data_IF_441102814846
#
_entry.id   IF_441102814846
#
_cell.length_a   1.000
_cell.length_b   1.000
_cell.length_c   1.000
_cell.angle_alpha   90.00
_cell.angle_beta   90.00
_cell.angle_gamma   90.00
#
_symmetry.space_group_name_H-M   'P 1'
#
loop_
_entity.id
_entity.type
_entity.pdbx_description
1 polymer ?
#
# COMPACT_ATOMS: atom_id res chain seq x y z
N UNK A 1 -11.03 -23.44 15.64
CA UNK A 1 -10.03 -24.09 14.83
C UNK A 1 -8.76 -22.77 14.33
N UNK A 2 -8.55 -22.25 15.81
CA UNK A 2 -8.18 -20.57 15.01
C UNK A 2 -6.41 -20.43 15.22
N UNK A 3 -5.87 -21.77 15.38
CA UNK A 3 -4.18 -21.96 15.13
C UNK A 3 -3.66 -21.75 13.60
N UNK A 4 -4.52 -22.78 12.81
CA UNK A 4 -4.37 -22.81 11.70
C UNK A 4 -3.96 -21.25 10.76
N UNK A 5 -4.88 -20.67 10.92
CA UNK A 5 -5.48 -19.65 9.93
C UNK A 5 -4.10 -18.44 10.46
N UNK A 6 -3.72 -18.62 11.78
CA UNK A 6 -2.83 -17.60 12.30
C UNK A 6 -1.65 -18.04 11.94
N UNK A 7 -1.49 -19.35 11.78
CA UNK A 7 -0.17 -20.02 11.02
C UNK A 7 -0.04 -19.79 9.27
N UNK A 8 -0.75 -19.64 8.83
CA UNK A 8 -0.98 -19.61 7.78
C UNK A 8 -0.51 -17.81 7.15
N UNK A 9 -0.96 -17.33 7.72
CA UNK A 9 -0.89 -15.57 7.83
C UNK A 9 0.78 -15.31 8.47
N UNK A 10 1.15 -15.84 8.93
CA UNK A 10 2.51 -16.03 9.73
C UNK A 10 3.61 -16.58 8.38
N UNK A 11 3.06 -17.72 7.99
CA UNK A 11 3.92 -18.06 6.55
C UNK A 11 3.65 -17.18 5.71
N UNK A 12 2.63 -16.29 5.28
CA UNK A 12 2.88 -15.46 4.21
C UNK A 12 3.84 -13.91 4.71
N UNK A 13 3.35 -13.56 5.23
CA UNK A 13 4.51 -12.74 6.99
C UNK A 13 5.99 -12.97 6.31
N UNK A 14 6.36 -14.24 6.61
CA UNK A 14 7.47 -14.81 6.23
C UNK A 14 8.35 -14.80 4.89
N UNK A 15 6.81 -14.97 4.33
CA UNK A 15 7.31 -15.10 2.39
C UNK A 15 7.38 -16.85 2.71
N UNK A 16 7.15 -17.86 3.36
CA UNK A 16 7.24 -18.83 2.91
C UNK A 16 5.93 -19.59 2.00
N UNK A 17 5.13 -18.86 2.32
CA UNK A 17 3.68 -19.06 0.98
C UNK A 17 2.50 -17.54 0.53
N UNK A 18 2.53 -17.67 -0.96
CA UNK A 18 1.80 -16.95 -1.47
C UNK A 18 0.32 -17.10 -0.99
N UNK A 19 -0.35 -15.99 -1.20
CA UNK A 19 -1.65 -15.92 -1.16
C UNK A 19 -2.77 -15.89 -2.03
N UNK A 20 -3.78 -15.85 -2.81
CA UNK A 20 -4.56 -15.45 -3.72
C UNK A 20 -6.03 -15.61 -3.27
N UNK A 21 -6.51 -14.56 -3.26
CA UNK A 21 -7.86 -14.84 -2.98
C UNK A 21 -8.99 -14.37 -4.19
N UNK A 22 -9.97 -15.69 -3.97
CA UNK A 22 -10.96 -15.83 -5.74
C UNK A 22 -11.88 -16.05 -5.51
N UNK A 23 -13.15 -14.82 -6.22
CA UNK A 23 -14.29 -14.81 -5.50
C UNK A 23 -14.97 -16.00 -7.07
N UNK A 24 -15.71 -16.56 -6.32
CA UNK A 24 -16.54 -17.49 -7.28
C UNK A 24 -18.35 -17.89 -6.20
N UNK A 25 -18.90 -18.86 -6.89
CA UNK A 25 -20.54 -18.74 -7.07
C UNK A 25 -20.64 -18.91 -5.39
N UNK A 26 -19.38 -19.26 -4.28
CA UNK A 26 -19.56 -19.59 -3.21
C UNK A 26 -18.97 -18.46 -2.05
N UNK A 27 -18.85 -17.43 -2.87
CA UNK A 27 -17.85 -16.52 -2.22
C UNK A 27 -16.77 -16.23 -2.20
N UNK A 28 -16.20 -15.24 -1.84
CA UNK A 28 -14.65 -15.06 -1.61
C UNK A 28 -13.85 -16.66 -1.03
N UNK A 29 -13.21 -16.80 -1.77
CA UNK A 29 -12.19 -18.28 -1.25
C UNK A 29 -10.65 -17.68 -1.21
N UNK A 30 -9.95 -18.39 -0.06
CA UNK A 30 -8.65 -17.79 0.28
C UNK A 30 -7.74 -18.87 -0.42
N UNK A 31 -6.51 -19.32 -1.35
CA UNK A 31 -6.35 -19.84 -1.81
C UNK A 31 -4.49 -20.09 -1.95
N UNK A 32 -3.81 -20.35 -0.92
CA UNK A 32 -2.37 -20.28 -0.50
C UNK A 32 -1.46 -21.02 -1.48
N UNK A 33 -0.89 -20.92 -1.51
CA UNK A 33 0.40 -21.77 -2.57
C UNK A 33 2.00 -21.48 -1.80
N UNK A 34 2.72 -22.93 -2.06
CA UNK A 34 4.19 -22.50 -1.52
C UNK A 34 5.04 -21.52 -2.01
N UNK A 35 5.77 -20.56 -1.41
CA UNK A 35 6.56 -19.84 -2.54
C UNK A 35 7.84 -20.15 -3.44
N UNK A 36 7.61 -20.95 -4.78
CA UNK A 36 8.11 -21.35 -5.31
C UNK A 36 8.40 -20.28 -6.75
N UNK A 37 9.30 -20.43 -7.63
CA UNK A 37 8.96 -19.84 -8.56
C UNK A 37 7.96 -20.47 -9.56
N UNK A 38 7.71 -21.65 -9.71
CA UNK A 38 6.44 -21.80 -10.15
C UNK A 38 4.95 -21.52 -9.61
N UNK A 39 5.14 -21.58 -8.57
CA UNK A 39 3.82 -21.33 -7.74
C UNK A 39 3.77 -19.54 -8.22
N UNK A 40 5.15 -18.89 -7.92
CA UNK A 40 4.70 -17.40 -8.67
C UNK A 40 4.11 -16.80 -10.22
N UNK A 41 4.47 -18.52 -11.02
CA UNK A 41 4.22 -17.86 -12.33
C UNK A 41 2.76 -18.49 -12.77
N UNK A 42 2.31 -19.37 -12.09
CA UNK A 42 1.28 -19.73 -11.64
C UNK A 42 0.17 -18.78 -11.29
N UNK A 43 0.41 -18.11 -10.41
CA UNK A 43 -0.24 -17.24 -9.75
C UNK A 43 -0.54 -16.28 -10.79
N UNK A 44 0.74 -14.97 -11.53
CA UNK A 44 0.57 -14.73 -12.73
C UNK A 44 -0.15 -14.92 -13.40
N UNK A 45 -0.43 -16.11 -14.03
CA UNK A 45 -1.29 -16.72 -15.04
C UNK A 45 -2.46 -16.76 -14.87
N UNK A 46 -2.86 -16.89 -13.53
CA UNK A 46 -4.52 -16.20 -13.03
C UNK A 46 -4.82 -15.33 -12.79
N UNK A 47 -3.75 -14.38 -12.15
CA UNK A 47 -4.50 -13.02 -12.39
C UNK A 47 -4.24 -12.83 -13.66
N UNK A 48 -3.93 -13.08 -14.59
CA UNK A 48 -3.72 -12.46 -16.08
C UNK A 48 -5.04 -12.96 -16.84
N UNK A 49 -5.53 -13.82 -16.42
CA UNK A 49 -6.78 -14.65 -17.07
C UNK A 49 -6.98 -15.69 -17.64
N UNK A 50 -5.64 -16.01 -18.38
CA UNK A 50 -5.00 -17.38 -19.03
C UNK A 50 -4.99 -18.25 -18.36
N UNK A 51 -5.52 -18.82 -16.90
CA UNK A 51 -5.98 -19.83 -16.21
C UNK A 51 -6.87 -19.84 -15.32
N UNK A 52 -8.07 -20.09 -14.99
CA UNK A 52 -8.99 -20.71 -14.24
C UNK A 52 -8.69 -21.75 -13.15
N UNK A 53 -8.68 -21.60 -11.82
CA UNK A 53 -8.22 -22.85 -10.98
C UNK A 53 -9.81 -23.10 -10.56
N UNK A 54 -10.58 -22.56 -10.80
CA UNK A 54 -12.34 -23.29 -10.55
C UNK A 54 -12.76 -22.40 -11.87
N UNK A 55 -13.99 -23.12 -12.03
CA UNK A 55 -14.67 -22.51 -13.03
C UNK A 55 -15.49 -21.29 -12.27
N UNK A 56 -16.02 -20.34 -13.26
CA UNK A 56 -16.34 -18.62 -12.45
C UNK A 56 -16.05 -18.49 -11.30
N UNK A 57 -14.60 -18.68 -11.61
CA UNK A 57 -13.99 -17.79 -10.44
C UNK A 57 -12.66 -16.86 -11.00
N UNK A 58 -13.04 -15.34 -10.54
CA UNK A 58 -11.88 -14.65 -10.69
C UNK A 58 -10.99 -14.17 -9.85
N UNK A 59 -9.89 -13.85 -10.21
CA UNK A 59 -8.68 -13.20 -8.71
C UNK A 59 -9.59 -11.67 -8.70
N UNK A 60 -9.38 -11.55 -6.90
CA UNK A 60 -9.79 -10.25 -6.19
C UNK A 60 -8.40 -10.41 -5.65
N UNK A 61 -8.25 -8.72 -6.36
CA UNK A 61 -7.29 -7.57 -5.24
C UNK A 61 -8.01 -7.76 -4.38
N UNK A 62 -6.91 -8.47 -3.34
CA UNK A 62 -7.56 -8.09 -1.94
C UNK A 62 -6.81 -7.34 -1.64
N UNK A 63 -7.86 -6.25 -1.01
CA UNK A 63 -7.24 -4.67 0.13
C UNK A 63 -6.29 -5.48 1.25
N UNK A 64 -5.20 -5.78 0.80
CA UNK A 64 -4.30 -6.36 1.90
C UNK A 64 -4.75 -4.77 3.11
N UNK A 65 -5.14 -5.54 4.41
CA UNK A 65 -5.55 -4.57 5.19
C UNK A 65 -4.20 -4.23 5.61
N UNK A 66 -3.37 -2.90 5.70
CA UNK A 66 -2.00 -3.05 5.49
C UNK A 66 -1.24 -3.91 6.76
N UNK A 67 -0.13 -4.59 6.07
CA UNK A 67 0.39 -5.50 7.32
C UNK A 67 1.34 -4.26 8.01
N UNK A 68 1.30 -3.60 9.23
CA UNK A 68 1.33 -2.64 9.42
C UNK A 68 0.61 -1.40 8.60
N UNK A 69 -0.35 -0.66 9.66
CA UNK A 69 -1.22 0.85 8.96
C UNK A 69 0.37 1.49 8.03
N UNK A 70 -0.05 1.42 6.73
CA UNK A 70 0.81 2.22 6.00
C UNK A 70 1.93 3.47 6.83
N UNK A 71 1.17 4.36 7.26
CA UNK A 71 1.91 5.27 7.97
C UNK A 71 2.74 5.03 8.91
N UNK A 72 3.34 4.11 9.60
CA UNK A 72 4.03 3.82 10.16
C UNK A 72 5.53 3.33 9.03
N UNK A 73 5.58 2.89 8.15
CA UNK A 73 6.42 2.54 6.83
C UNK A 73 6.77 4.36 6.22
N UNK A 74 5.75 4.92 6.04
CA UNK A 74 5.76 6.26 5.88
C UNK A 74 6.65 7.16 6.72
N UNK A 75 6.33 6.57 8.23
CA UNK A 75 6.99 7.70 9.67
C UNK A 75 8.87 7.33 9.43
N UNK A 76 8.60 6.00 9.16
CA UNK A 76 10.12 5.54 9.15
C UNK A 76 11.05 5.99 8.25
N UNK A 77 10.82 5.94 7.12
CA UNK A 77 10.98 6.05 5.70
C UNK A 77 12.06 7.92 5.67
N UNK A 78 10.59 8.77 6.23
CA UNK A 78 11.16 10.20 6.27
C UNK A 78 11.39 10.51 7.86
N UNK A 79 11.51 9.65 8.92
CA UNK A 79 11.68 10.62 10.39
C UNK A 79 12.71 9.71 11.08
N UNK A 80 12.81 8.81 10.63
CA UNK A 80 13.92 7.81 11.17
C UNK A 80 12.86 6.56 12.18
N UNK A 81 13.60 6.55 13.25
CA UNK A 81 13.64 5.30 14.22
C UNK A 81 11.85 5.69 14.74
N UNK A 82 11.10 5.39 14.82
CA UNK A 82 9.85 4.68 15.81
C UNK A 82 9.66 5.19 17.43
N UNK A 83 9.71 6.20 17.90
CA UNK A 83 9.53 6.13 19.32
C UNK A 83 7.77 5.69 20.16
N UNK A 84 7.65 4.90 20.83
CA UNK A 84 6.18 4.63 21.15
C UNK A 84 5.59 5.78 21.53
N UNK A 85 5.89 6.68 21.81
CA UNK A 85 4.85 8.17 21.97
C UNK A 85 4.22 8.36 20.67
N UNK A 86 5.30 8.19 19.36
CA UNK A 86 4.82 8.87 18.04
C UNK A 86 3.88 7.69 17.59
N UNK A 87 4.12 6.33 17.72
CA UNK A 87 3.36 4.94 17.49
C UNK A 87 1.80 5.61 18.21
N UNK A 88 1.77 5.91 18.77
CA UNK A 88 0.24 6.44 19.71
C UNK A 88 -0.52 7.64 18.70
N UNK A 89 0.38 8.28 18.76
CA UNK A 89 0.09 9.75 17.28
C UNK A 89 -0.61 9.06 16.22
N UNK A 90 0.12 8.33 15.57
CA UNK A 90 0.44 7.63 14.24
C UNK A 90 -0.80 6.88 14.47
N UNK A 91 -1.33 6.12 14.99
CA UNK A 91 -2.95 5.43 15.17
C UNK A 91 -4.02 6.36 15.48
N UNK A 92 -3.94 7.20 16.11
CA UNK A 92 -4.72 8.63 16.28
C UNK A 92 -5.05 9.00 14.90
N UNK A 93 -4.13 9.53 14.03
CA UNK A 93 -3.79 10.12 12.66
C UNK A 93 -4.50 8.30 11.98
N UNK A 94 -4.17 7.86 11.65
CA UNK A 94 -4.81 6.83 10.79
C UNK A 94 -6.05 6.68 11.34
N UNK A 95 -6.99 6.69 11.82
CA UNK A 95 -8.23 6.93 12.60
C UNK A 95 -8.79 7.75 12.21
N UNK A 96 -8.39 8.80 12.28
CA UNK A 96 -8.98 9.85 11.98
C UNK A 96 -8.95 10.66 10.57
N UNK A 97 -7.62 10.66 9.86
CA UNK A 97 -7.64 10.41 8.44
C UNK A 97 -7.81 9.93 7.67
N UNK A 98 -8.21 10.26 6.25
CA UNK A 98 -8.04 9.61 4.85
C UNK A 98 -6.50 9.00 4.91
N UNK A 99 -6.23 7.79 4.05
CA UNK A 99 -4.29 7.87 4.09
C UNK A 99 -3.88 8.55 3.08
N UNK A 100 -4.84 8.85 2.28
CA UNK A 100 -4.08 9.94 1.02
C UNK A 100 -3.81 11.35 1.49
N UNK A 101 -4.51 11.93 2.45
CA UNK A 101 -3.91 12.86 3.79
C UNK A 101 -2.89 12.43 3.98
N UNK A 102 -3.06 11.81 4.94
CA UNK A 102 -1.74 11.40 5.48
C UNK A 102 -0.64 10.94 4.65
N UNK A 103 -0.10 10.37 3.43
CA UNK A 103 0.69 10.38 2.85
C UNK A 103 0.90 12.03 1.98
N UNK A 104 -0.04 12.57 1.75
CA UNK A 104 0.31 13.89 0.97
C UNK A 104 1.09 15.16 2.48
N UNK A 105 0.29 14.68 3.55
CA UNK A 105 0.90 15.81 4.29
C UNK A 105 1.89 15.33 4.72
N UNK A 106 3.18 13.83 4.68
CA UNK A 106 4.51 13.39 5.08
C UNK A 106 4.84 14.19 3.68
N UNK A 107 4.31 13.79 2.32
CA UNK A 107 5.17 14.41 0.95
C UNK A 107 5.34 16.02 1.27
N UNK A 108 4.36 16.84 1.86
CA UNK A 108 4.65 18.23 1.76
C UNK A 108 5.41 18.69 3.29
N UNK A 109 5.66 17.74 4.61
CA UNK A 109 6.53 17.70 5.43
C UNK A 109 8.00 17.14 5.07
N UNK A 110 8.18 16.39 4.13
CA UNK A 110 9.56 16.10 3.40
C UNK A 110 9.97 17.18 2.21
N UNK A 111 9.19 17.69 1.63
CA UNK A 111 9.47 18.94 0.82
C UNK A 111 9.99 19.89 1.66
N UNK A 112 9.69 20.78 2.52
CA UNK A 112 9.67 21.25 3.73
C UNK A 112 11.08 21.03 4.67
N UNK A 113 11.36 19.84 4.66
CA UNK A 113 12.94 19.06 4.86
C UNK A 113 12.35 19.60 6.60
N UNK A 114 11.42 19.04 6.98
CA UNK A 114 10.52 19.06 8.19
C UNK A 114 11.04 17.45 8.76
N UNK A 115 11.69 17.65 9.93
CA UNK A 115 12.27 16.20 10.64
C UNK A 115 11.66 15.91 11.67
N UNK A 116 10.71 16.63 11.41
CA UNK A 116 9.38 16.23 13.16
C UNK A 116 7.68 15.91 12.64
N UNK A 117 7.59 14.92 13.22
CA UNK A 117 6.04 14.58 12.90
C UNK A 117 4.87 15.56 13.35
N UNK A 118 5.54 16.54 14.29
CA UNK A 118 4.49 17.67 14.46
C UNK A 118 4.01 18.58 13.54
N UNK A 119 5.30 18.49 12.40
CA UNK A 119 4.84 19.02 11.02
C UNK A 119 3.45 18.29 10.61
N UNK A 120 3.29 17.07 10.29
CA UNK A 120 2.36 16.67 9.69
C UNK A 120 1.24 16.87 10.32
N UNK A 121 1.12 16.26 11.20
CA UNK A 121 0.08 16.51 12.32
C UNK A 121 -0.70 18.20 12.17
N UNK A 122 0.44 19.33 12.25
CA UNK A 122 -0.14 20.62 11.74
C UNK A 122 -0.65 20.58 10.18
N UNK A 123 -0.25 20.11 9.22
CA UNK A 123 -0.83 20.11 8.16
C UNK A 123 -1.94 19.12 8.04
N UNK A 124 -2.14 18.25 8.67
CA UNK A 124 -3.54 17.76 8.68
C UNK A 124 -4.49 18.28 9.44
N UNK A 125 -4.25 19.06 10.78
CA UNK A 125 -5.39 19.84 11.28
C UNK A 125 -5.67 21.30 10.56
N UNK A 126 -4.30 21.68 9.44
CA UNK A 126 -4.89 22.71 8.73
C UNK A 126 -5.97 22.56 7.65
N UNK A 127 -5.44 21.53 7.49
CA UNK A 127 -6.71 20.69 5.95
C UNK A 127 -7.96 20.56 6.60
N UNK A 128 -8.35 20.06 7.96
CA UNK A 128 -9.41 20.00 8.69
C UNK A 128 -9.75 21.15 8.95
N UNK A 129 -9.94 22.40 8.80
CA UNK A 129 -10.11 23.38 9.18
C UNK A 129 -10.43 23.89 8.00
N UNK A 130 -9.88 24.41 7.18
CA UNK A 130 -10.57 24.64 5.62
C UNK A 130 -10.87 24.09 4.71
N UNK A 131 -11.05 23.01 5.23
CA UNK A 131 -12.12 21.78 4.22
C UNK A 131 -11.37 21.36 3.16
N UNK A 132 -10.50 20.64 2.97
CA UNK A 132 -9.88 20.18 1.81
C UNK A 132 -11.11 19.29 1.08
N UNK A 133 -11.58 20.26 -0.32
CA UNK A 133 -12.19 19.09 -1.24
C UNK A 133 -11.34 18.09 -2.03
N UNK A 134 -11.38 16.71 -1.56
CA UNK A 134 -10.89 16.01 -1.82
C UNK A 134 -12.28 15.17 -2.89
N UNK A 135 -12.12 15.02 -4.39
CA UNK A 135 -13.49 13.96 -5.24
C UNK A 135 -12.11 12.99 -4.69
N UNK A 136 -12.92 11.47 -4.82
CA UNK A 136 -12.43 10.55 -4.57
C UNK A 136 -11.33 10.35 -5.49
N UNK A 137 -10.17 9.55 -5.14
CA UNK A 137 -9.15 9.66 -5.84
C UNK A 137 -9.15 7.73 -6.55
N UNK A 138 -9.81 8.28 -7.59
CA UNK A 138 -9.57 7.13 -9.03
C UNK A 138 -8.40 7.58 -9.80
N UNK A 139 -7.01 6.65 -9.28
CA UNK A 139 -6.31 6.71 -10.17
C UNK A 139 -5.46 7.42 -11.15
N UNK A 140 -5.14 9.10 -10.63
CA UNK A 140 -4.39 9.62 -11.50
C UNK A 140 -2.78 10.12 -10.37
N UNK A 141 -2.83 10.28 -9.28
CA UNK A 141 -1.66 11.18 -8.66
C UNK A 141 -0.12 10.47 -8.26
N UNK A 142 -0.33 9.32 -8.42
CA UNK A 142 0.68 8.69 -7.66
C UNK A 142 1.70 8.61 -9.04
N UNK A 143 1.43 8.67 -10.09
CA UNK A 143 2.31 8.17 -11.71
C UNK A 143 2.67 9.72 -12.19
N UNK A 144 1.62 10.34 -12.02
CA UNK A 144 2.04 12.11 -12.52
C UNK A 144 2.89 12.86 -11.58
N UNK A 145 2.72 12.28 -10.61
CA UNK A 145 3.99 13.42 -9.42
C UNK A 145 4.89 12.92 -9.63
N UNK A 146 5.19 11.17 -9.52
CA UNK A 146 6.55 10.67 -9.49
C UNK A 146 7.22 10.84 -10.75
N UNK A 147 6.98 11.55 -12.16
CA UNK A 147 7.04 11.71 -12.83
C UNK A 147 7.59 12.90 -12.93
N UNK A 148 7.33 13.85 -12.09
CA UNK A 148 7.56 15.47 -11.99
C UNK A 148 8.73 15.34 -10.78
N UNK A 149 8.63 14.75 -10.07
CA UNK A 149 9.91 14.36 -8.89
C UNK A 149 11.51 13.53 -9.49
N UNK A 150 11.01 12.51 -10.37
CA UNK A 150 12.47 11.88 -10.96
C UNK A 150 12.88 12.63 -12.28
N UNK A 151 12.17 13.75 -12.78
CA UNK A 151 12.52 14.68 -13.86
C UNK A 151 13.73 15.29 -14.16
N UNK A 152 14.81 14.96 -13.18
CA UNK A 152 15.95 15.86 -13.28
C UNK A 152 16.96 14.74 -13.55
N UNK A 153 17.73 14.09 -14.64
CA UNK A 153 18.72 13.36 -14.72
C UNK A 153 18.28 12.21 -15.79
N UNK A 154 17.64 11.85 -16.37
CA UNK A 154 18.57 11.14 -17.54
C UNK A 154 18.23 11.94 -19.04
N UNK A 155 18.99 12.27 -19.49
CA UNK A 155 18.79 13.28 -21.02
C UNK A 155 18.15 12.37 -22.06
N UNK A 156 17.93 13.17 -22.93
CA UNK A 156 16.79 12.94 -24.57
C UNK A 156 18.34 11.50 -24.79
N UNK A 157 18.27 11.12 -25.59
CA UNK A 157 18.79 10.42 -26.49
C UNK A 157 17.56 9.45 -27.66
N UNK A 158 17.84 10.32 -28.97
CA UNK A 158 16.37 9.99 -29.80
C UNK A 158 16.51 8.62 -30.53
N UNK A 159 15.93 7.81 -30.77
CA UNK A 159 15.60 6.60 -31.66
C UNK A 159 15.80 7.27 -32.84
N UNK A 160 16.90 6.58 -33.12
CA UNK A 160 17.64 6.73 -35.13
C UNK A 160 16.73 5.09 -36.23
N UNK A 161 16.09 5.59 -37.25
CA UNK A 161 15.71 4.19 -37.88
C UNK A 161 16.54 2.53 -38.03
#
# INVERSE_FOLDING_TARGET
>A
RDGLDAGLKECVEKKATLALDLAGPGGPTRYFFVNTPESRRTIARIKAGEIQLRPSTIPVEREVAPSAPAIFKLYEEHFGTLTPFVGDRLLEVAATYPEAWVEEAVREAALARAKNWRYVERVLDRWTREGRTYETPGRNTLEEQKQRFLGGRYGHIARSS
#
